data_IF_061901670600
#
_entry.id   IF_061901670600
#
_cell.length_a   1.000
_cell.length_b   1.000
_cell.length_c   1.000
_cell.angle_alpha   90.00
_cell.angle_beta   90.00
_cell.angle_gamma   90.00
#
_symmetry.space_group_name_H-M   'P 1'
#
loop_
_entity.id
_entity.type
_entity.pdbx_description
1 polymer ?
#
# COMPACT_ATOMS: atom_id res chain seq x y z
N UNK A 1 10.62 8.90 -0.45
CA UNK A 1 11.53 8.78 -1.62
C UNK A 1 11.39 7.33 -1.41
N UNK A 2 11.19 6.76 -2.81
CA UNK A 2 11.01 5.01 -3.15
C UNK A 2 12.56 4.43 -2.97
N UNK A 3 12.72 3.63 -2.04
CA UNK A 3 14.05 2.93 -2.40
C UNK A 3 14.03 2.07 -3.32
N UNK A 4 15.61 2.34 -3.68
CA UNK A 4 16.37 1.94 -4.85
C UNK A 4 16.33 0.18 -5.03
N UNK A 5 15.95 -0.61 -5.51
CA UNK A 5 15.24 -2.07 -5.52
C UNK A 5 15.82 -2.30 -6.72
N UNK A 6 17.58 -2.99 -6.73
CA UNK A 6 18.01 -3.97 -7.62
C UNK A 6 17.14 -5.22 -7.78
N UNK A 7 17.80 -5.40 -9.07
CA UNK A 7 17.17 -6.77 -10.11
C UNK A 7 17.08 -8.30 -9.06
N UNK A 8 18.21 -8.53 -8.65
CA UNK A 8 18.18 -10.02 -7.53
C UNK A 8 17.52 -9.46 -6.20
N UNK A 9 17.55 -8.23 -5.83
CA UNK A 9 16.02 -7.51 -4.38
C UNK A 9 14.69 -7.86 -4.97
N UNK A 10 14.25 -7.75 -6.21
CA UNK A 10 13.18 -7.83 -6.60
C UNK A 10 12.89 -9.07 -6.34
N UNK A 11 13.79 -10.16 -7.08
CA UNK A 11 13.18 -11.20 -7.26
C UNK A 11 13.34 -12.28 -5.93
N UNK A 12 13.79 -12.02 -5.37
CA UNK A 12 13.86 -12.02 -3.67
C UNK A 12 12.43 -11.97 -2.80
N UNK A 13 11.87 -10.19 -3.02
CA UNK A 13 10.90 -9.79 -2.68
C UNK A 13 9.94 -10.82 -3.26
N UNK A 14 9.46 -11.11 -5.01
CA UNK A 14 8.22 -11.75 -5.25
C UNK A 14 8.58 -13.01 -5.08
N UNK A 15 9.79 -13.45 -5.06
CA UNK A 15 9.61 -15.08 -4.36
C UNK A 15 9.39 -15.22 -3.16
N UNK A 16 9.67 -14.57 -2.24
CA UNK A 16 8.85 -14.42 -0.22
C UNK A 16 7.52 -14.25 -0.82
N UNK A 17 6.74 -13.46 -1.42
CA UNK A 17 5.52 -13.17 -1.81
C UNK A 17 4.63 -14.04 -1.97
N UNK A 18 4.92 -14.41 -3.13
CA UNK A 18 4.30 -15.86 -3.47
C UNK A 18 4.71 -17.27 -2.44
N UNK A 19 5.45 -17.49 -1.60
CA UNK A 19 5.69 -18.28 -0.85
C UNK A 19 5.09 -18.28 -0.05
N UNK A 20 4.96 -17.14 0.67
CA UNK A 20 3.91 -16.68 1.71
C UNK A 20 2.58 -16.93 1.30
N UNK A 21 2.23 -16.61 -0.01
CA UNK A 21 0.90 -16.71 -0.79
C UNK A 21 0.42 -17.92 -0.46
N UNK A 22 1.11 -18.54 -1.08
CA UNK A 22 1.45 -19.94 -1.51
C UNK A 22 1.31 -21.38 -0.45
N UNK A 23 2.00 -20.77 0.50
CA UNK A 23 1.83 -21.92 1.82
C UNK A 23 2.05 -21.40 3.48
N UNK A 24 1.69 -20.34 3.10
CA UNK A 24 1.26 -19.62 4.67
C UNK A 24 2.64 -18.88 5.41
N UNK A 25 3.51 -19.09 4.71
CA UNK A 25 4.68 -19.39 6.04
C UNK A 25 6.03 -18.87 4.90
N UNK A 26 7.05 -17.93 5.18
CA UNK A 26 8.07 -17.48 4.76
C UNK A 26 8.95 -18.34 3.66
N UNK A 27 9.54 -18.23 3.37
CA UNK A 27 10.56 -19.32 2.74
C UNK A 27 11.86 -19.01 3.45
N UNK A 28 13.13 -20.14 3.38
CA UNK A 28 14.19 -20.81 3.84
C UNK A 28 15.34 -19.59 3.34
N UNK A 29 16.37 -19.70 3.96
CA UNK A 29 17.87 -19.06 3.36
C UNK A 29 17.95 -19.71 1.69
N UNK A 30 17.86 -21.40 2.28
CA UNK A 30 18.15 -22.08 1.13
C UNK A 30 17.16 -22.48 0.23
N UNK A 31 16.24 -22.02 0.41
CA UNK A 31 14.98 -21.61 -0.58
C UNK A 31 14.95 -20.67 -1.19
N UNK A 32 15.34 -19.84 -1.07
CA UNK A 32 16.00 -18.25 -1.37
C UNK A 32 16.92 -18.49 -2.47
N UNK A 33 18.16 -19.14 -1.64
CA UNK A 33 19.15 -19.37 -2.46
C UNK A 33 18.88 -19.95 -4.25
N UNK A 34 18.15 -21.30 -3.98
CA UNK A 34 17.71 -22.06 -5.17
C UNK A 34 16.86 -21.22 -6.13
N UNK A 35 16.10 -20.34 -5.46
CA UNK A 35 14.84 -19.48 -6.33
C UNK A 35 15.47 -18.42 -7.29
N UNK A 36 16.96 -17.71 -6.63
CA UNK A 36 17.33 -16.76 -7.10
C UNK A 36 18.48 -17.29 -7.93
N UNK A 37 18.74 -18.62 -7.77
CA UNK A 37 19.83 -19.07 -8.74
C UNK A 37 21.37 -18.77 -7.94
N UNK A 38 21.67 -18.39 -7.13
CA UNK A 38 22.71 -18.28 -6.39
C UNK A 38 23.26 -19.50 -5.09
N UNK A 39 24.66 -19.75 -5.27
CA UNK A 39 24.90 -20.93 -4.60
C UNK A 39 25.57 -20.41 -2.96
N UNK A 40 25.77 -18.84 -2.82
CA UNK A 40 26.03 -19.21 -1.64
C UNK A 40 25.18 -18.23 -0.46
N UNK A 41 25.16 -18.84 0.61
CA UNK A 41 23.84 -18.30 1.58
C UNK A 41 24.49 -16.83 1.93
N UNK A 42 25.18 -16.91 2.12
CA UNK A 42 26.33 -15.32 2.48
C UNK A 42 25.61 -14.08 1.43
N UNK A 43 25.28 -14.46 0.27
CA UNK A 43 24.87 -13.28 -0.59
C UNK A 43 23.42 -13.24 -0.54
N UNK A 44 22.38 -14.22 -0.29
CA UNK A 44 21.46 -13.99 -0.18
C UNK A 44 21.11 -13.05 1.33
N UNK A 45 22.21 -13.68 2.64
CA UNK A 45 22.05 -12.58 3.64
C UNK A 45 21.95 -11.24 3.37
N UNK A 46 22.71 -11.23 2.39
CA UNK A 46 23.60 -9.54 2.26
C UNK A 46 22.48 -8.96 1.66
N UNK A 47 21.63 -9.76 0.53
CA UNK A 47 20.36 -9.11 -0.18
C UNK A 47 19.45 -8.92 0.65
N UNK A 48 19.11 -9.81 1.57
CA UNK A 48 17.93 -9.80 3.02
C UNK A 48 18.51 -8.91 3.99
N UNK A 49 19.90 -8.30 4.21
CA UNK A 49 19.92 -7.43 5.11
C UNK A 49 19.45 -6.02 4.63
N UNK A 50 20.54 -5.71 2.95
CA UNK A 50 20.19 -4.86 2.44
C UNK A 50 18.88 -4.40 1.89
N UNK A 51 17.73 -5.79 2.02
CA UNK A 51 16.27 -5.54 1.95
C UNK A 51 15.43 -4.68 3.36
N UNK A 52 16.15 -5.26 4.61
CA UNK A 52 15.90 -5.15 5.90
C UNK A 52 16.06 -3.75 6.03
N UNK A 53 17.17 -2.78 6.22
CA UNK A 53 17.68 -1.56 5.55
C UNK A 53 17.04 -0.87 4.94
N UNK A 54 16.19 -1.16 3.87
CA UNK A 54 14.86 -0.64 3.06
C UNK A 54 13.98 -0.70 3.65
N UNK A 55 13.21 -1.43 4.91
CA UNK A 55 12.15 -1.39 5.94
C UNK A 55 11.73 -2.06 4.49
N UNK A 56 11.44 -2.93 3.74
CA UNK A 56 11.05 -3.61 2.90
C UNK A 56 10.25 -5.01 3.28
N UNK A 57 11.31 -5.45 4.42
CA UNK A 57 10.96 -6.53 5.17
C UNK A 57 12.02 -6.44 6.71
N UNK A 58 11.49 -7.30 7.43
CA UNK A 58 11.55 -7.70 8.84
C UNK A 58 12.06 -9.00 8.81
N UNK A 59 13.24 -9.09 9.77
CA UNK A 59 13.15 -10.16 10.57
C UNK A 59 13.30 -10.43 11.89
N UNK A 60 12.67 -11.71 12.68
CA UNK A 60 12.87 -11.72 14.26
C UNK A 60 14.14 -12.92 13.82
N UNK A 61 15.19 -12.70 14.79
CA UNK A 61 16.49 -13.45 14.94
C UNK A 61 15.82 -14.59 16.00
N UNK A 62 16.28 -15.73 16.07
CA UNK A 62 16.29 -17.17 16.78
C UNK A 62 14.93 -18.10 16.45
N UNK A 63 14.21 -17.23 15.49
CA UNK A 63 13.34 -18.47 14.38
C UNK A 63 13.52 -18.53 13.25
N UNK A 64 13.06 -19.98 12.78
CA UNK A 64 13.22 -20.11 11.17
C UNK A 64 11.81 -19.54 10.93
N UNK A 65 12.13 -19.40 9.72
CA UNK A 65 10.74 -18.34 8.90
C UNK A 65 9.91 -17.43 9.18
N UNK A 66 10.91 -16.46 10.37
CA UNK A 66 10.70 -15.61 10.23
C UNK A 66 10.89 -13.59 9.37
N UNK A 67 10.46 -14.15 8.10
CA UNK A 67 11.08 -13.55 7.54
C UNK A 67 9.66 -12.16 7.39
N UNK A 68 9.08 -11.38 7.87
CA UNK A 68 7.82 -10.49 8.09
C UNK A 68 7.64 -9.82 6.79
N UNK A 69 7.26 -9.26 5.55
CA UNK A 69 7.27 -8.42 4.55
C UNK A 69 6.54 -7.15 5.13
N UNK A 70 7.16 -5.95 5.05
CA UNK A 70 6.73 -4.71 5.70
C UNK A 70 6.47 -4.08 4.59
N UNK A 71 5.04 -4.22 4.78
CA UNK A 71 3.85 -3.56 3.47
C UNK A 71 3.29 -4.66 2.62
N UNK A 72 1.91 -5.21 3.06
CA UNK A 72 0.67 -5.42 3.02
C UNK A 72 -0.28 -4.80 4.18
N UNK A 73 0.53 -4.69 4.99
CA UNK A 73 -0.74 -4.32 5.95
C UNK A 73 -0.98 -2.83 5.87
N UNK A 74 -2.33 -2.21 5.62
CA UNK A 74 -1.91 -0.57 5.45
C UNK A 74 -1.52 -0.21 6.82
N UNK A 75 -0.61 0.80 6.36
CA UNK A 75 0.19 1.21 7.64
C UNK A 75 -0.57 2.50 7.78
N UNK A 76 -1.80 2.90 8.46
CA UNK A 76 -2.24 4.39 8.64
C UNK A 76 -1.66 5.07 9.58
N UNK A 77 -0.60 4.72 9.72
CA UNK A 77 0.17 5.51 10.60
C UNK A 77 1.42 6.31 9.71
N UNK A 78 1.10 6.40 7.95
CA UNK A 78 1.89 7.73 7.21
C UNK A 78 0.76 8.72 7.15
N UNK A 79 2.07 9.97 7.70
CA UNK A 79 1.10 11.12 7.39
C UNK A 79 0.72 11.07 6.10
N UNK A 80 -1.07 10.78 6.21
CA UNK A 80 -2.11 11.36 5.40
C UNK A 80 -1.78 12.48 4.01
N UNK A 81 -2.19 12.43 3.04
CA UNK A 81 -2.02 13.37 1.84
C UNK A 81 -3.33 13.97 2.22
N UNK A 82 -3.09 15.49 2.77
CA UNK A 82 -4.36 16.09 2.90
C UNK A 82 -5.00 16.41 1.26
N UNK A 83 -6.08 16.07 1.11
CA UNK A 83 -6.86 16.05 0.02
C UNK A 83 -8.22 17.05 0.20
N UNK A 84 -8.53 18.10 -0.93
CA UNK A 84 -9.19 19.21 -0.67
C UNK A 84 -10.87 18.61 -0.48
N UNK A 85 -11.88 18.84 -0.18
CA UNK A 85 -13.39 18.48 0.14
C UNK A 85 -13.59 19.87 -1.02
N UNK A 86 -14.23 19.18 -2.48
CA UNK A 86 -14.66 20.47 -3.01
C UNK A 86 -15.96 20.53 -3.50
N UNK A 87 -16.81 19.66 -2.72
CA UNK A 87 -18.39 19.62 -2.68
C UNK A 87 -19.20 18.51 -2.46
N UNK A 88 -20.53 18.90 -3.23
CA UNK A 88 -21.60 17.60 -2.57
C UNK A 88 -21.59 16.73 -3.81
N UNK A 89 -21.72 15.24 -4.05
CA UNK A 89 -22.08 14.56 -4.90
C UNK A 89 -23.65 13.95 -4.61
N UNK A 90 -24.49 14.21 -5.65
CA UNK A 90 -25.56 13.23 -5.58
C UNK A 90 -26.19 13.08 -6.92
N UNK A 91 -26.48 11.70 -7.38
CA UNK A 91 -27.21 10.92 -8.99
C UNK A 91 -27.64 12.09 -9.74
N UNK A 92 -27.18 12.31 -10.82
CA UNK A 92 -28.31 13.12 -11.81
C UNK A 92 -28.21 14.84 -11.15
N UNK A 93 -27.49 15.14 -10.29
CA UNK A 93 -27.31 16.91 -9.86
C UNK A 93 -26.45 17.34 -10.19
N UNK A 94 -25.88 18.73 -10.43
CA UNK A 94 -24.50 19.41 -10.66
C UNK A 94 -23.59 19.24 -9.05
N UNK A 95 -22.90 19.51 -9.32
CA UNK A 95 -21.15 19.29 -7.81
C UNK A 95 -22.28 20.75 -7.36
N UNK A 96 -22.67 20.63 -5.90
CA UNK A 96 -22.66 22.09 -4.95
C UNK A 96 -21.55 22.11 -4.63
N UNK A 97 -21.06 23.41 -4.50
CA UNK A 97 -19.48 23.72 -3.75
C UNK A 97 -19.13 23.17 -2.33
N UNK A 98 -18.54 23.07 -1.54
CA UNK A 98 -18.66 23.05 -0.24
C UNK A 98 -18.06 24.35 0.23
N UNK A 99 -19.16 24.71 1.36
CA UNK A 99 -19.06 25.88 2.22
C UNK A 99 -17.83 26.25 2.83
N UNK A 100 -17.19 25.89 2.90
CA UNK A 100 -15.76 25.74 3.25
C UNK A 100 -14.26 25.69 2.08
N UNK A 101 -13.58 26.16 2.07
CA UNK A 101 -12.98 26.74 1.04
C UNK A 101 -11.52 25.69 1.18
N UNK A 102 -11.36 25.83 2.20
CA UNK A 102 -9.72 24.99 3.10
C UNK A 102 -10.41 23.50 3.97
N UNK A 103 -11.69 23.05 3.52
CA UNK A 103 -11.78 21.93 4.44
C UNK A 103 -11.09 20.52 3.50
N UNK A 104 -10.15 19.83 4.11
CA UNK A 104 -9.21 19.00 3.58
C UNK A 104 -9.69 17.41 4.45
N UNK A 105 -9.76 16.32 3.69
CA UNK A 105 -9.04 15.00 5.00
C UNK A 105 -8.20 14.34 4.23
N UNK A 106 -7.57 14.06 5.39
CA UNK A 106 -5.75 13.38 5.42
C UNK A 106 -6.64 11.80 5.13
N UNK A 107 -6.07 11.40 3.71
CA UNK A 107 -6.33 10.05 3.28
C UNK A 107 -4.49 9.61 3.41
N UNK A 108 -4.72 7.93 3.04
CA UNK A 108 -3.46 7.50 3.40
C UNK A 108 -3.20 7.14 2.11
N UNK A 109 -1.84 7.64 1.80
CA UNK A 109 -1.13 7.23 0.43
C UNK A 109 -2.15 6.38 -0.46
N UNK A 110 -1.43 5.08 0.21
CA UNK A 110 -2.42 4.16 -0.35
C UNK A 110 -3.54 3.93 -1.25
N UNK A 111 -4.47 4.50 -0.99
CA UNK A 111 -5.64 5.26 -1.52
C UNK A 111 -5.54 5.63 -2.68
N UNK A 112 -4.54 6.39 -2.91
CA UNK A 112 -4.29 7.44 -4.19
C UNK A 112 -3.48 6.69 -5.29
N UNK A 113 -3.55 6.53 -6.52
CA UNK A 113 -2.84 6.27 -7.50
C UNK A 113 -1.14 7.26 -7.54
N UNK A 114 -1.45 8.76 -7.10
CA UNK A 114 -0.25 9.61 -6.95
C UNK A 114 -0.07 10.01 -8.39
N UNK A 115 -0.38 9.53 -9.39
CA UNK A 115 -0.45 10.25 -10.85
C UNK A 115 -1.56 11.50 -11.19
N UNK A 116 -2.39 11.35 -10.47
CA UNK A 116 -3.67 12.01 -10.66
C UNK A 116 -4.06 13.42 -10.12
N UNK A 117 -4.54 14.35 -10.43
CA UNK A 117 -5.34 15.18 -9.38
C UNK A 117 -6.59 14.37 -8.44
N UNK A 118 -6.49 14.73 -7.39
CA UNK A 118 -7.14 13.65 -6.29
C UNK A 118 -8.16 15.25 -5.77
N UNK A 119 -9.10 14.62 -5.27
CA UNK A 119 -10.13 15.16 -4.57
C UNK A 119 -11.06 14.88 -3.81
N UNK A 120 -11.99 15.31 -2.88
CA UNK A 120 -13.19 14.49 -2.28
C UNK A 120 -14.69 15.15 -2.56
N UNK A 121 -15.62 14.34 -2.35
CA UNK A 121 -16.98 14.68 -2.68
C UNK A 121 -17.74 14.26 -1.36
N UNK A 122 -18.21 14.88 -0.93
CA UNK A 122 -19.30 14.60 0.11
C UNK A 122 -20.90 14.15 -0.09
N UNK A 123 -21.14 12.93 -0.10
CA UNK A 123 -22.28 12.15 -0.50
C UNK A 123 -23.48 13.14 0.34
N UNK A 124 -24.45 13.35 -0.31
CA UNK A 124 -26.02 13.94 -0.05
C UNK A 124 -27.11 13.31 -0.74
N UNK A 125 -27.96 12.69 0.43
CA UNK A 125 -29.03 11.85 -0.04
C UNK A 125 -28.43 10.70 -0.21
N UNK A 126 -29.49 9.80 -0.90
CA UNK A 126 -29.05 7.90 -0.25
C UNK A 126 -29.46 7.75 -2.47
N UNK A 127 -28.78 8.61 -2.55
CA UNK A 127 -29.21 8.20 -4.47
C UNK A 127 -28.17 7.02 -4.82
N UNK A 128 -27.50 6.97 -4.19
CA UNK A 128 -26.39 5.30 -4.63
C UNK A 128 -25.96 4.10 -3.31
N UNK A 129 -27.44 4.43 -2.83
CA UNK A 129 -27.24 3.41 -1.76
C UNK A 129 -27.53 1.77 -2.16
N UNK A 130 -27.77 1.91 -3.56
CA UNK A 130 -27.56 0.35 -3.90
C UNK A 130 -25.59 -0.17 -4.27
N UNK A 131 -25.02 0.51 -4.14
CA UNK A 131 -23.52 0.82 -4.29
C UNK A 131 -22.83 0.55 -2.82
N UNK A 132 -23.86 0.66 -1.80
CA UNK A 132 -23.56 0.77 -0.47
C UNK A 132 -23.04 2.14 0.36
N UNK A 133 -23.84 3.01 -0.45
CA UNK A 133 -23.00 4.58 -0.72
C UNK A 133 -23.93 5.10 -0.06
N UNK A 134 -23.48 6.00 1.18
CA UNK A 134 -24.76 6.41 2.14
C UNK A 134 -24.63 7.64 2.00
N UNK A 135 -25.97 8.54 2.75
CA UNK A 135 -25.76 10.21 2.97
C UNK A 135 -24.68 10.01 4.18
N UNK A 136 -23.85 11.06 3.84
CA UNK A 136 -22.82 11.58 4.65
C UNK A 136 -21.45 11.14 4.35
N UNK A 137 -21.32 10.16 3.45
CA UNK A 137 -19.84 9.27 3.29
C UNK A 137 -19.13 9.93 2.17
N UNK A 138 -17.91 9.88 2.20
CA UNK A 138 -16.73 10.71 1.55
C UNK A 138 -16.93 9.97 0.14
N UNK A 139 -16.39 10.37 -1.07
CA UNK A 139 -15.90 9.45 -1.89
C UNK A 139 -14.66 9.92 -2.89
N UNK A 140 -13.28 9.66 -2.80
CA UNK A 140 -12.40 9.74 -3.22
C UNK A 140 -12.14 9.79 -4.73
N UNK A 141 -11.93 11.14 -5.37
CA UNK A 141 -12.18 11.12 -7.48
C UNK A 141 -11.05 11.32 -7.65
N UNK A 142 -10.50 10.59 -8.62
CA UNK A 142 -8.93 10.40 -9.06
C UNK A 142 -9.34 10.97 -11.01
N UNK A 143 -9.12 12.14 -11.00
CA UNK A 143 -8.67 12.50 -12.86
C UNK A 143 -7.36 12.73 -13.78
#
# INVERSE_FOLDING_TARGET
MAPIIYKKQSQILDYIKQHIQSTGSAPTLREIAIAIGVSSLATVHEHLTALEEKKLIKRKTGKNRSIELVNETINFEEKGIEVPILGFIAAGAPIEPFTDPNSSLSIPSVFLSGKKRTYVLKVKGESMIDEQIRDGDYVIIET
#
